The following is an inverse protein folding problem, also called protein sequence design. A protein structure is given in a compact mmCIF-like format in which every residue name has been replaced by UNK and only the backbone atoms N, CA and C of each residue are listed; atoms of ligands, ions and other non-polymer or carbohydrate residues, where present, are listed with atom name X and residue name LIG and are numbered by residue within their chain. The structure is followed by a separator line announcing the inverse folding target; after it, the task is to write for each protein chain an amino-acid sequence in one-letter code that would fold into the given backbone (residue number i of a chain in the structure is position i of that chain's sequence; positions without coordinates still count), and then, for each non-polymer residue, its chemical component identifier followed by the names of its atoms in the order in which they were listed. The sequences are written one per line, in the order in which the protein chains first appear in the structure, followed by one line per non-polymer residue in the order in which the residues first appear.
data_IF_945160097658
#
_entry.id   IF_945160097658
#
_cell.length_a   1.000
_cell.length_b   1.000
_cell.length_c   1.000
_cell.angle_alpha   90.00
_cell.angle_beta   90.00
_cell.angle_gamma   90.00
#
_symmetry.space_group_name_H-M   'P 1'
#
loop_
_entity.id
_entity.type
_entity.pdbx_description
1 polymer ?
#
# COMPACT_ATOMS: atom_id res chain seq x y z
N UNK A 1 -81.26 87.05 -61.01
CA UNK A 1 -80.33 87.74 -59.42
C UNK A 1 -80.51 86.91 -58.50
N UNK A 2 -81.60 86.59 -57.67
CA UNK A 2 -81.59 85.33 -56.93
C UNK A 2 -80.60 84.22 -56.69
N UNK A 3 -81.65 83.67 -58.12
CA UNK A 3 -81.27 82.12 -58.40
C UNK A 3 -79.61 81.79 -58.65
N UNK A 4 -79.22 82.90 -58.64
CA UNK A 4 -77.64 82.76 -59.49
C UNK A 4 -76.82 82.68 -57.92
N UNK A 5 -77.24 84.27 -56.96
CA UNK A 5 -77.17 83.91 -55.67
C UNK A 5 -77.01 82.90 -55.04
N UNK A 6 -77.53 82.01 -55.08
CA UNK A 6 -78.18 80.79 -54.47
C UNK A 6 -77.61 79.62 -55.10
N UNK A 7 -76.89 79.51 -56.35
CA UNK A 7 -76.67 78.05 -56.97
C UNK A 7 -74.88 78.58 -56.81
N UNK A 8 -74.39 80.18 -56.94
CA UNK A 8 -72.88 80.14 -56.43
C UNK A 8 -72.60 80.19 -54.74
N UNK A 9 -73.79 80.11 -54.13
CA UNK A 9 -73.58 80.18 -52.48
C UNK A 9 -73.50 78.27 -52.24
N UNK A 10 -74.13 77.58 -53.12
CA UNK A 10 -74.29 76.18 -53.43
C UNK A 10 -73.02 75.43 -53.99
N UNK A 11 -72.43 75.92 -54.62
CA UNK A 11 -71.04 75.70 -55.18
C UNK A 11 -70.24 76.12 -54.69
N UNK A 12 -70.09 77.06 -53.52
CA UNK A 12 -69.20 77.64 -52.72
C UNK A 12 -69.21 76.49 -51.39
N UNK A 13 -70.38 75.74 -50.97
CA UNK A 13 -70.25 74.98 -49.83
C UNK A 13 -70.25 74.07 -50.41
N UNK A 14 -70.49 73.10 -51.69
CA UNK A 14 -69.43 72.02 -52.20
C UNK A 14 -67.93 72.02 -52.25
N UNK A 15 -67.70 72.91 -52.86
CA UNK A 15 -66.20 73.24 -53.23
C UNK A 15 -65.89 73.11 -51.66
N UNK A 16 -65.96 73.29 -50.37
CA UNK A 16 -65.68 73.85 -49.36
C UNK A 16 -65.49 72.46 -48.70
N UNK A 17 -66.95 72.05 -48.73
CA UNK A 17 -67.22 70.28 -48.28
C UNK A 17 -65.96 69.10 -49.45
N UNK A 18 -65.65 69.58 -50.40
CA UNK A 18 -64.87 68.43 -51.26
C UNK A 18 -63.56 68.64 -50.54
N UNK A 19 -63.16 70.19 -50.35
CA UNK A 19 -61.57 70.50 -49.63
C UNK A 19 -61.77 69.68 -48.23
N UNK A 20 -62.67 69.85 -47.94
CA UNK A 20 -62.82 68.91 -46.24
C UNK A 20 -62.63 67.45 -46.69
N UNK A 21 -63.51 66.71 -47.04
CA UNK A 21 -63.05 65.74 -47.85
C UNK A 21 -61.91 65.28 -47.71
N UNK A 22 -61.13 66.00 -48.75
CA UNK A 22 -59.72 66.21 -49.18
C UNK A 22 -58.96 65.97 -48.11
N UNK A 23 -58.71 67.14 -46.90
CA UNK A 23 -58.15 67.45 -45.80
C UNK A 23 -58.46 66.01 -44.97
N UNK A 24 -59.74 65.61 -44.49
CA UNK A 24 -59.94 64.18 -43.87
C UNK A 24 -59.31 63.23 -44.72
N UNK A 25 -59.27 62.82 -46.24
CA UNK A 25 -58.48 61.71 -46.43
C UNK A 25 -57.36 61.67 -46.05
N UNK A 26 -56.16 63.03 -46.35
CA UNK A 26 -55.08 63.04 -46.09
C UNK A 26 -54.63 62.88 -44.87
N UNK A 27 -55.64 63.37 -43.66
CA UNK A 27 -55.14 62.98 -42.96
C UNK A 27 -55.53 61.78 -42.45
N UNK A 28 -56.59 60.72 -43.31
CA UNK A 28 -56.38 59.39 -42.73
C UNK A 28 -55.39 58.54 -43.00
N UNK A 29 -54.77 58.96 -44.37
CA UNK A 29 -53.98 58.54 -45.10
C UNK A 29 -52.54 58.36 -44.01
N UNK A 30 -52.44 59.62 -43.53
CA UNK A 30 -51.25 59.82 -42.14
C UNK A 30 -51.38 59.33 -41.44
N UNK A 31 -52.56 58.62 -40.55
CA UNK A 31 -52.78 57.84 -39.51
C UNK A 31 -52.72 56.57 -40.28
N UNK A 32 -53.56 56.44 -41.39
CA UNK A 32 -52.98 54.95 -41.92
C UNK A 32 -51.51 54.53 -41.52
N UNK A 33 -50.91 55.05 -42.21
CA UNK A 33 -49.17 55.00 -42.81
C UNK A 33 -48.73 55.01 -41.14
N UNK A 34 -49.27 55.80 -40.16
CA UNK A 34 -48.37 56.08 -38.70
C UNK A 34 -48.71 54.69 -38.08
N UNK A 35 -50.22 54.42 -38.27
CA UNK A 35 -50.53 53.07 -37.69
C UNK A 35 -49.59 51.63 -37.67
N UNK A 36 -49.35 51.57 -39.42
CA UNK A 36 -48.43 50.51 -39.82
C UNK A 36 -47.34 50.27 -39.42
N UNK A 37 -46.89 51.91 -39.33
CA UNK A 37 -45.00 52.02 -38.90
C UNK A 37 -45.06 51.54 -37.69
N UNK A 38 -46.21 51.71 -36.90
CA UNK A 38 -46.08 51.42 -35.04
C UNK A 38 -46.42 50.09 -34.69
N UNK A 39 -47.24 49.02 -35.74
CA UNK A 39 -47.48 48.01 -35.66
C UNK A 39 -46.14 46.96 -36.56
N UNK A 40 -45.59 47.63 -37.41
CA UNK A 40 -44.04 47.07 -37.91
C UNK A 40 -43.37 47.22 -36.31
N UNK A 41 -42.87 48.32 -36.08
CA UNK A 41 -42.32 48.55 -34.88
C UNK A 41 -42.76 47.75 -33.72
N UNK A 42 -43.69 47.27 -33.16
CA UNK A 42 -44.29 46.53 -32.31
C UNK A 42 -44.15 44.93 -32.31
N UNK A 43 -44.10 44.67 -33.91
CA UNK A 43 -43.58 42.89 -34.23
C UNK A 43 -42.20 42.67 -34.08
N UNK A 44 -41.81 44.19 -34.46
CA UNK A 44 -40.13 43.67 -34.42
C UNK A 44 -39.46 44.05 -32.80
N UNK A 45 -40.37 44.73 -32.23
CA UNK A 45 -39.85 44.24 -30.51
C UNK A 45 -39.66 42.99 -30.13
N UNK A 46 -39.05 42.37 -29.39
CA UNK A 46 -38.59 41.36 -29.04
C UNK A 46 -39.98 40.85 -28.29
N UNK A 47 -40.38 39.50 -28.13
CA UNK A 47 -41.88 39.50 -27.43
C UNK A 47 -41.38 39.08 -25.93
N UNK A 48 -42.29 39.23 -24.83
CA UNK A 48 -41.94 39.39 -23.77
C UNK A 48 -41.58 38.09 -23.24
N UNK A 49 -42.12 37.05 -23.86
CA UNK A 49 -41.15 35.80 -23.26
C UNK A 49 -39.93 35.47 -23.70
N UNK A 50 -39.54 35.76 -24.93
CA UNK A 50 -38.53 35.93 -25.47
C UNK A 50 -37.46 36.67 -24.38
N UNK A 51 -38.12 37.82 -24.34
CA UNK A 51 -37.22 38.74 -23.11
C UNK A 51 -36.83 37.85 -21.57
N UNK A 52 -38.04 37.12 -21.12
CA UNK A 52 -37.94 36.27 -20.18
C UNK A 52 -37.18 35.22 -20.09
N UNK A 53 -37.10 34.59 -21.34
CA UNK A 53 -36.29 33.52 -21.47
C UNK A 53 -35.17 33.71 -21.38
N UNK A 54 -34.52 34.71 -21.87
CA UNK A 54 -33.04 35.75 -22.03
C UNK A 54 -32.93 36.46 -20.94
N UNK A 55 -33.76 36.64 -20.11
CA UNK A 55 -33.11 36.94 -18.43
C UNK A 55 -33.08 35.71 -17.95
N UNK A 56 -33.92 34.45 -18.13
CA UNK A 56 -33.90 33.16 -17.39
C UNK A 56 -32.23 32.13 -17.82
N UNK A 57 -32.08 32.68 -19.22
CA UNK A 57 -30.85 32.07 -19.72
C UNK A 57 -29.64 32.65 -18.84
N UNK A 58 -29.40 34.14 -18.85
CA UNK A 58 -28.60 35.16 -18.12
C UNK A 58 -28.50 34.62 -16.86
N UNK A 59 -29.49 34.16 -15.85
CA UNK A 59 -29.99 33.91 -14.34
C UNK A 59 -28.83 32.80 -14.31
N UNK A 60 -29.03 31.69 -15.41
CA UNK A 60 -28.55 30.68 -14.98
C UNK A 60 -26.96 30.33 -15.31
N UNK A 61 -26.40 31.20 -16.40
CA UNK A 61 -25.09 31.44 -16.75
C UNK A 61 -24.37 32.32 -15.27
N UNK A 62 -24.92 33.32 -14.58
CA UNK A 62 -24.70 34.02 -13.73
C UNK A 62 -24.39 32.72 -12.78
N UNK A 63 -25.31 32.26 -12.45
CA UNK A 63 -25.41 30.91 -11.42
C UNK A 63 -24.39 29.74 -11.42
N UNK A 64 -24.55 29.12 -12.29
CA UNK A 64 -23.13 28.25 -12.94
C UNK A 64 -21.80 28.84 -13.37
N UNK A 65 -21.38 30.10 -13.76
CA UNK A 65 -19.92 31.31 -13.67
C UNK A 65 -19.41 31.46 -12.40
N UNK A 66 -20.63 31.90 -11.64
CA UNK A 66 -19.88 32.54 -10.45
C UNK A 66 -19.98 31.77 -8.88
N UNK A 67 -21.15 30.65 -9.37
CA UNK A 67 -21.07 29.84 -7.94
C UNK A 67 -21.19 30.58 -6.69
N UNK A 68 -22.58 31.57 -6.87
CA UNK A 68 -22.78 32.58 -6.07
C UNK A 68 -23.98 32.71 -5.86
N UNK A 69 -25.56 31.89 -6.07
CA UNK A 69 -26.62 32.39 -5.15
C UNK A 69 -27.07 31.43 -4.23
N UNK A 70 -27.98 32.03 -3.32
CA UNK A 70 -28.89 31.20 -2.15
C UNK A 70 -29.55 30.28 -3.26
N UNK A 71 -30.30 29.16 -2.44
CA UNK A 71 -30.31 27.86 -3.36
C UNK A 71 -32.26 28.06 -3.27
N UNK A 72 -32.58 29.28 -2.76
CA UNK A 72 -34.14 29.89 -2.73
C UNK A 72 -34.74 30.21 -3.96
N UNK A 73 -33.79 31.25 -4.75
CA UNK A 73 -34.08 31.73 -6.25
C UNK A 73 -33.84 30.82 -6.85
N UNK A 74 -33.32 29.57 -7.39
CA UNK A 74 -33.16 28.71 -8.22
C UNK A 74 -34.45 27.71 -8.46
N UNK A 75 -35.46 27.65 -7.55
CA UNK A 75 -36.60 26.96 -8.08
C UNK A 75 -37.41 27.44 -8.68
N UNK A 76 -37.66 28.95 -8.59
CA UNK A 76 -38.56 30.11 -9.57
C UNK A 76 -38.08 29.87 -10.84
N UNK A 77 -36.88 30.27 -11.08
CA UNK A 77 -36.21 30.04 -12.50
C UNK A 77 -36.46 29.01 -13.50
N UNK A 78 -36.73 27.63 -12.98
CA UNK A 78 -36.58 26.62 -13.59
C UNK A 78 -37.40 25.79 -13.99
N UNK A 79 -38.82 26.20 -13.55
CA UNK A 79 -40.40 25.85 -13.47
C UNK A 79 -40.75 25.07 -15.03
N UNK A 80 -39.88 25.06 -16.17
CA UNK A 80 -40.01 24.70 -17.31
C UNK A 80 -39.58 23.28 -18.02
N UNK A 81 -39.80 22.09 -18.64
CA UNK A 81 -39.27 21.11 -17.86
C UNK A 81 -38.76 21.17 -19.29
N UNK A 82 -38.03 21.83 -20.38
CA UNK A 82 -37.06 21.66 -21.08
C UNK A 82 -35.58 22.52 -20.59
N UNK A 83 -36.07 23.22 -19.76
CA UNK A 83 -34.84 24.19 -19.03
C UNK A 83 -34.66 23.04 -17.63
N UNK A 84 -35.53 22.26 -16.98
CA UNK A 84 -34.78 21.15 -16.22
C UNK A 84 -34.21 20.41 -16.72
N UNK A 85 -34.56 19.82 -17.74
CA UNK A 85 -33.70 18.53 -18.76
C UNK A 85 -32.46 19.02 -19.01
N UNK A 86 -32.03 20.26 -19.07
CA UNK A 86 -30.75 20.82 -19.97
C UNK A 86 -29.97 21.21 -18.79
N UNK A 87 -30.64 21.76 -17.29
CA UNK A 87 -30.08 21.65 -16.32
C UNK A 87 -29.18 20.57 -15.38
N UNK A 88 -30.38 19.38 -15.51
CA UNK A 88 -29.63 18.19 -14.60
C UNK A 88 -28.60 17.34 -15.77
N UNK A 89 -28.68 18.11 -17.18
CA UNK A 89 -27.19 17.25 -17.88
C UNK A 89 -25.71 18.22 -17.65
N UNK A 90 -26.48 19.75 -17.38
CA UNK A 90 -25.10 20.90 -16.87
C UNK A 90 -24.66 20.51 -15.80
N UNK A 91 -25.38 20.02 -14.78
CA UNK A 91 -25.13 19.73 -13.48
C UNK A 91 -24.33 18.60 -13.23
N UNK A 92 -24.75 17.30 -14.30
CA UNK A 92 -24.32 15.93 -14.25
C UNK A 92 -23.10 16.05 -14.92
N UNK A 93 -22.53 16.76 -16.10
CA UNK A 93 -21.43 17.45 -16.43
C UNK A 93 -20.46 17.67 -16.31
N UNK A 94 -21.00 19.28 -15.00
CA UNK A 94 -20.31 19.46 -14.04
C UNK A 94 -19.59 18.62 -12.71
N UNK A 95 -20.71 17.69 -12.34
CA UNK A 95 -19.88 16.99 -11.18
C UNK A 95 -19.41 15.78 -11.87
N UNK A 96 -19.03 15.69 -13.06
CA UNK A 96 -18.33 14.65 -13.63
C UNK A 96 -16.71 15.41 -14.30
N UNK A 97 -17.18 16.47 -14.16
CA UNK A 97 -15.50 17.23 -14.70
C UNK A 97 -14.97 17.60 -12.81
N UNK A 98 -15.42 17.79 -12.10
CA UNK A 98 -15.51 17.76 -10.87
C UNK A 98 -14.46 16.65 -10.24
N UNK A 99 -15.67 15.65 -10.34
CA UNK A 99 -14.89 14.05 -10.38
C UNK A 99 -13.53 13.83 -10.93
N UNK A 100 -13.38 14.34 -12.30
CA UNK A 100 -12.23 13.88 -13.26
C UNK A 100 -10.87 14.90 -12.52
N UNK A 101 -11.51 15.97 -12.53
CA UNK A 101 -10.61 17.08 -11.48
C UNK A 101 -9.75 16.72 -9.95
N UNK A 102 -10.71 15.72 -9.50
CA UNK A 102 -10.25 14.98 -8.17
C UNK A 102 -9.28 14.38 -8.36
N UNK A 103 -9.83 13.66 -9.33
CA UNK A 103 -8.73 11.90 -9.38
C UNK A 103 -7.13 12.32 -10.27
N UNK A 104 -7.54 13.67 -10.70
CA UNK A 104 -6.34 14.11 -11.45
C UNK A 104 -5.36 14.79 -10.44
N UNK A 105 -6.26 15.35 -9.41
CA UNK A 105 -5.25 16.08 -8.56
C UNK A 105 -4.64 14.49 -7.57
N UNK A 106 -5.77 13.84 -7.15
CA UNK A 106 -4.94 12.60 -6.56
C UNK A 106 -3.78 12.26 -7.46
N UNK A 107 -4.37 11.56 -8.59
CA UNK A 107 -2.93 11.03 -9.32
C UNK A 107 -1.87 11.83 -9.44
N UNK A 108 -1.83 13.45 -9.69
CA UNK A 108 -0.71 14.45 -9.07
C UNK A 108 0.06 14.13 -8.46
N UNK A 109 -0.74 14.05 -6.91
CA UNK A 109 -0.32 13.94 -5.65
C UNK A 109 0.47 12.52 -5.28
N UNK A 110 -0.20 11.42 -5.76
CA UNK A 110 0.75 10.31 -6.11
C UNK A 110 1.76 9.84 -6.76
N UNK A 111 1.88 10.73 -7.81
CA UNK A 111 3.18 10.85 -8.64
C UNK A 111 3.78 11.98 -7.88
N UNK A 112 3.75 12.98 -7.16
CA UNK A 112 4.73 13.62 -6.44
C UNK A 112 5.18 12.93 -5.46
N UNK A 113 4.55 12.15 -4.84
CA UNK A 113 5.02 11.42 -3.66
C UNK A 113 6.14 10.33 -3.86
N UNK A 114 5.01 9.62 -5.41
CA UNK A 114 6.05 8.74 -5.65
C UNK A 114 8.28 9.39 -5.85
N UNK A 115 7.73 10.64 -6.44
CA UNK A 115 9.18 11.31 -7.55
C UNK A 115 9.66 11.68 -6.27
N UNK A 116 9.24 12.15 -5.00
CA UNK A 116 10.03 12.36 -3.94
C UNK A 116 10.35 11.18 -3.04
N UNK A 117 9.81 10.14 -3.16
CA UNK A 117 10.80 8.68 -2.52
C UNK A 117 11.85 8.09 -3.54
N UNK A 118 11.43 8.42 -5.01
CA UNK A 118 12.69 8.32 -5.96
C UNK A 118 13.92 9.22 -5.71
N UNK A 119 13.89 10.20 -5.71
CA UNK A 119 14.64 11.33 -4.67
C UNK A 119 15.26 10.83 -3.81
N UNK A 120 14.80 10.29 -3.25
CA UNK A 120 15.15 10.41 -1.63
C UNK A 120 16.24 9.13 -1.92
N UNK A 121 15.74 8.02 -2.51
CA UNK A 121 16.48 7.01 -2.80
C UNK A 121 17.45 7.08 -4.04
N UNK A 122 17.61 7.99 -4.43
CA UNK A 122 18.88 8.47 -5.58
C UNK A 122 20.00 9.13 -4.64
N UNK A 123 19.43 10.39 -3.90
CA UNK A 123 20.85 10.25 -2.91
C UNK A 123 20.81 9.90 -1.99
N UNK A 124 20.54 8.63 -1.39
CA UNK A 124 21.01 7.48 -0.51
C UNK A 124 21.95 6.40 -1.13
N UNK A 125 21.53 6.51 -2.71
CA UNK A 125 22.22 5.98 -3.54
C UNK A 125 23.61 6.52 -3.94
N UNK A 126 23.20 7.78 -4.06
CA UNK A 126 24.83 8.45 -4.27
C UNK A 126 26.01 8.52 -3.12
N UNK A 127 25.04 9.07 -2.04
CA UNK A 127 25.93 8.73 -0.80
C UNK A 127 26.90 7.68 -0.50
N UNK A 128 25.96 6.43 -0.50
CA UNK A 128 26.79 4.67 -0.77
C UNK A 128 27.50 5.15 -1.41
N UNK A 129 27.51 5.07 -3.03
CA UNK A 129 28.52 5.18 -4.05
C UNK A 129 30.01 6.36 -3.32
N UNK A 130 29.75 7.50 -2.73
CA UNK A 130 31.18 8.41 -2.30
C UNK A 130 31.46 7.75 -1.55
N UNK A 131 30.98 6.76 0.04
CA UNK A 131 31.96 6.07 0.98
C UNK A 131 32.13 5.05 0.14
N UNK A 132 31.81 4.39 -0.91
CA UNK A 132 32.32 2.98 -1.57
C UNK A 132 33.63 4.16 -2.31
N UNK A 133 33.75 4.81 -2.91
CA UNK A 133 34.78 5.87 -3.50
C UNK A 133 35.63 6.50 -2.59
N UNK A 134 35.54 6.84 -1.66
CA UNK A 134 36.29 6.95 -0.32
C UNK A 134 37.04 5.30 0.51
N UNK A 135 36.39 4.73 0.25
CA UNK A 135 36.76 3.55 0.78
C UNK A 135 37.92 3.16 -0.28
N UNK A 136 37.61 2.94 -1.22
CA UNK A 136 38.40 2.15 -2.47
C UNK A 136 39.98 3.48 -2.12
N UNK A 137 39.81 4.92 -2.47
CA UNK A 137 40.76 5.50 -2.35
C UNK A 137 41.55 5.22 -1.10
N UNK A 138 41.28 4.98 0.13
CA UNK A 138 42.06 4.80 1.17
C UNK A 138 42.54 3.23 0.98
N UNK A 139 42.24 1.93 0.26
CA UNK A 139 42.56 1.06 0.25
C UNK A 139 43.52 1.06 -0.92
N UNK A 140 43.53 1.60 -1.73
CA UNK A 140 44.41 2.31 -2.78
C UNK A 140 45.64 2.56 -1.94
N UNK A 141 45.24 3.41 -1.09
CA UNK A 141 46.47 4.48 -0.44
C UNK A 141 47.26 3.66 0.47
N UNK A 142 46.79 2.79 1.17
CA UNK A 142 47.20 1.36 1.53
C UNK A 142 48.11 0.70 1.23
N UNK A 143 47.62 0.37 -0.31
CA UNK A 143 48.29 -0.85 -1.05
C UNK A 143 49.46 -0.02 -1.77
N UNK A 144 49.11 1.59 -2.17
CA UNK A 144 50.40 1.63 -2.67
C UNK A 144 51.70 2.60 -1.63
N UNK A 145 51.40 2.44 -0.20
CA UNK A 145 52.00 2.36 1.07
C UNK A 145 52.77 0.99 1.28
N UNK A 146 52.12 0.52 0.64
CA UNK A 146 52.61 -1.43 1.06
C UNK A 146 53.67 -2.02 -0.32
N UNK A 147 53.21 -1.49 -1.33
CA UNK A 147 54.05 -2.06 -2.20
C UNK A 147 55.28 -0.78 -2.57
N UNK A 148 55.54 0.69 -2.33
CA UNK A 148 56.55 1.54 -2.25
C UNK A 148 57.35 0.33 -1.21
N UNK A 149 57.19 -0.17 -0.28
CA UNK A 149 57.97 -0.85 0.54
C UNK A 149 59.09 -1.95 -0.45
N UNK A 150 58.23 -2.46 -1.65
CA UNK A 150 58.42 -4.02 -2.19
C UNK A 150 59.67 -3.24 -3.32
N UNK A 151 59.54 -2.59 -3.99
CA UNK A 151 60.45 -1.87 -5.00
C UNK A 151 61.52 -1.96 -4.83
N UNK A 152 61.81 -1.66 -3.61
CA UNK A 152 63.15 -1.78 -3.45
C UNK A 152 63.75 -3.15 -2.89
N UNK A 153 63.08 -3.96 -2.79
CA UNK A 153 63.41 -5.74 -2.57
C UNK A 153 63.43 -6.30 -4.37
N UNK A 154 63.02 -5.61 -5.35
CA UNK A 154 62.82 -6.51 -6.61
C UNK A 154 64.20 -6.70 -7.65
N UNK A 155 65.48 -6.28 -6.71
CA UNK A 155 66.51 -6.50 -7.16
C UNK A 155 67.66 -7.30 -6.23
N UNK A 156 66.43 -7.82 -5.12
CA UNK A 156 67.65 -8.87 -4.46
C UNK A 156 66.96 -10.52 -4.45
N UNK A 157 66.73 -10.85 -5.11
CA UNK A 157 65.22 -12.20 -5.48
C UNK A 157 66.19 -13.10 -6.37
N UNK A 158 67.46 -12.82 -6.92
CA UNK A 158 68.04 -13.46 -8.06
C UNK A 158 69.24 -14.43 -7.55
N UNK A 159 69.20 -14.31 -6.38
CA UNK A 159 70.83 -14.79 -5.84
C UNK A 159 70.50 -15.81 -4.44
N UNK A 160 69.55 -16.60 -4.53
CA UNK A 160 69.49 -17.78 -3.65
C UNK A 160 69.31 -19.22 -3.82
N UNK A 161 70.22 -19.75 -5.24
CA UNK A 161 70.24 -20.74 -5.52
C UNK A 161 72.02 -21.05 -5.86
N UNK A 162 72.68 -21.09 -4.74
CA UNK A 162 74.13 -21.39 -4.55
C UNK A 162 75.11 -21.11 -3.17
N UNK A 163 75.06 -22.49 -2.78
CA UNK A 163 76.48 -22.00 -1.73
C UNK A 163 75.92 -22.56 -0.01
N UNK A 164 75.84 -23.81 0.08
CA UNK A 164 76.21 -24.50 1.31
C UNK A 164 77.81 -23.85 1.83
N UNK A 165 78.12 -23.66 3.07
CA UNK A 165 79.70 -23.93 3.90
C UNK A 165 80.56 -23.13 3.97
N UNK A 166 80.27 -22.55 5.58
CA UNK A 166 81.50 -22.37 6.28
C UNK A 166 82.39 -21.18 6.00
N UNK A 167 82.06 -20.55 7.53
CA UNK A 167 83.51 -19.44 7.58
C UNK A 167 82.73 -17.92 7.88
N UNK A 168 83.05 -17.72 9.46
CA UNK A 168 83.08 -16.38 9.93
C UNK A 168 83.50 -15.05 9.42
N UNK A 169 82.46 -14.08 9.37
CA UNK A 169 82.90 -13.10 9.66
C UNK A 169 81.96 -12.21 10.45
N UNK A 170 82.29 -11.05 11.69
CA UNK A 170 81.20 -10.23 12.24
C UNK A 170 81.19 -9.06 11.24
N UNK A 171 80.33 -8.36 11.35
CA UNK A 171 79.99 -7.24 10.88
C UNK A 171 78.65 -7.13 9.66
N UNK A 172 77.60 -6.54 9.13
CA UNK A 172 76.69 -6.38 8.44
C UNK A 172 75.29 -7.22 8.82
N UNK A 173 74.98 -7.85 10.05
CA UNK A 173 73.68 -8.50 10.18
C UNK A 173 72.72 -7.62 10.80
N UNK A 174 72.90 -6.23 11.28
CA UNK A 174 72.45 -5.48 12.31
C UNK A 174 70.96 -4.80 11.38
N UNK A 175 71.54 -4.45 10.49
CA UNK A 175 70.63 -3.56 8.96
C UNK A 175 69.69 -4.60 8.34
N UNK A 176 69.94 -5.83 8.35
CA UNK A 176 69.19 -6.92 7.60
C UNK A 176 68.18 -7.53 8.41
N UNK A 177 68.37 -7.23 9.56
CA UNK A 177 67.50 -8.23 10.69
C UNK A 177 66.23 -6.74 10.80
N UNK A 178 66.84 -5.30 11.59
CA UNK A 178 66.29 -4.21 11.84
C UNK A 178 65.25 -4.00 10.45
N UNK A 179 65.75 -4.02 9.17
CA UNK A 179 64.55 -4.20 8.24
C UNK A 179 63.50 -5.59 7.73
N UNK A 180 64.29 -6.69 8.19
CA UNK A 180 62.90 -7.45 8.42
C UNK A 180 61.71 -7.57 9.98
N UNK A 181 62.27 -6.71 10.57
CA UNK A 181 61.60 -6.36 11.94
C UNK A 181 60.63 -5.37 11.70
N UNK A 182 61.04 -4.68 10.72
CA UNK A 182 60.50 -3.39 10.46
C UNK A 182 59.53 -3.93 9.34
N UNK A 183 59.30 -4.93 8.28
CA UNK A 183 58.30 -5.19 7.84
C UNK A 183 57.69 -6.42 8.37
N UNK A 184 58.04 -7.28 9.21
CA UNK A 184 56.81 -7.92 9.86
C UNK A 184 56.24 -6.88 10.69
N UNK A 185 56.49 -5.63 11.42
CA UNK A 185 55.99 -4.40 11.92
C UNK A 185 55.10 -4.35 10.88
N UNK A 186 55.56 -3.53 9.65
CA UNK A 186 54.39 -3.07 8.80
C UNK A 186 53.22 -3.97 8.90
N UNK A 187 54.06 -5.67 8.30
CA UNK A 187 52.75 -6.30 8.06
C UNK A 187 51.59 -6.35 9.34
N UNK A 188 52.19 -6.51 10.36
CA UNK A 188 51.59 -6.91 11.59
C UNK A 188 50.47 -5.26 12.05
N UNK A 189 51.15 -4.01 11.94
CA UNK A 189 50.11 -2.95 11.77
C UNK A 189 48.46 -2.96 10.59
N UNK A 190 49.38 -3.94 9.02
CA UNK A 190 48.32 -4.04 8.10
C UNK A 190 47.32 -5.12 8.45
N UNK A 191 47.40 -5.92 9.28
CA UNK A 191 46.85 -6.83 10.10
C UNK A 191 45.66 -6.13 11.16
N UNK A 192 46.75 -5.53 12.17
CA UNK A 192 45.48 -5.15 12.79
C UNK A 192 44.80 -3.75 12.76
N UNK A 193 45.05 -2.95 11.54
CA UNK A 193 43.79 -2.24 10.69
C UNK A 193 42.91 -2.94 10.04
N UNK A 194 43.47 -4.42 9.12
CA UNK A 194 42.02 -5.22 8.84
C UNK A 194 41.34 -5.95 9.61
N UNK A 195 41.53 -6.15 11.02
CA UNK A 195 41.01 -6.67 12.26
C UNK A 195 40.24 -5.49 12.58
N UNK A 196 41.07 -4.14 12.80
CA UNK A 196 40.09 -3.29 13.35
C UNK A 196 38.83 -2.77 12.75
N UNK A 197 39.25 -2.40 11.22
CA UNK A 197 37.88 -2.58 10.14
C UNK A 197 36.72 -3.53 10.46
N UNK A 198 37.14 -4.88 10.70
CA UNK A 198 36.58 -5.78 10.56
C UNK A 198 35.56 -5.84 11.94
N UNK A 199 35.77 -5.20 12.80
CA UNK A 199 35.72 -5.17 14.48
C UNK A 199 34.45 -3.98 13.85
N UNK A 200 35.16 -3.15 13.70
CA UNK A 200 34.37 -2.01 13.33
C UNK A 200 33.02 -2.10 12.22
N UNK A 201 32.67 -3.03 11.28
CA UNK A 201 32.32 -3.25 10.64
C UNK A 201 30.79 -4.48 11.39
N UNK A 202 31.54 -5.30 12.17
CA UNK A 202 30.88 -6.10 13.31
C UNK A 202 30.43 -5.34 14.08
N UNK A 203 30.61 -4.17 14.74
CA UNK A 203 30.02 -3.26 15.67
C UNK A 203 28.56 -2.47 14.90
N UNK A 204 29.13 -1.91 14.06
CA UNK A 204 28.19 -0.95 13.02
C UNK A 204 27.20 -2.17 12.71
N UNK A 205 27.21 -3.49 12.59
CA UNK A 205 25.53 -3.84 11.95
C UNK A 205 25.32 -4.80 13.55
N UNK A 206 26.25 -4.87 14.60
CA UNK A 206 25.71 -5.14 15.68
C UNK A 206 24.45 -4.20 16.34
N UNK A 207 24.83 -2.57 15.92
CA UNK A 207 24.14 -1.90 16.39
C UNK A 207 22.98 -1.42 15.11
N UNK A 208 23.15 -1.64 14.12
CA UNK A 208 22.11 -1.71 13.25
C UNK A 208 20.93 -2.77 13.64
N UNK A 209 21.50 -4.08 13.84
CA UNK A 209 20.73 -4.66 14.27
C UNK A 209 19.67 -4.31 15.89
N UNK A 210 20.80 -3.70 16.53
CA UNK A 210 20.14 -3.12 17.90
C UNK A 210 18.87 -2.44 17.60
N UNK A 211 19.09 -1.35 16.65
CA UNK A 211 17.90 -0.20 15.82
C UNK A 211 16.51 -1.14 15.25
N UNK A 212 16.97 -1.85 14.45
CA UNK A 212 15.97 -2.93 14.23
C UNK A 212 14.96 -3.35 14.99
N UNK A 213 16.12 -4.13 16.05
CA UNK A 213 14.92 -4.85 16.82
C UNK A 213 14.01 -3.70 17.71
N UNK A 214 14.90 -2.47 17.94
CA UNK A 214 14.02 -1.47 18.81
C UNK A 214 12.80 -1.01 17.99
N UNK A 215 12.71 -0.80 16.63
CA UNK A 215 12.25 -0.08 15.83
C UNK A 215 11.13 -1.12 15.47
N UNK A 216 11.28 -2.52 15.59
CA UNK A 216 10.45 -3.77 15.73
C UNK A 216 9.51 -3.81 16.95
N UNK A 217 10.25 -3.69 17.98
CA UNK A 217 9.27 -3.38 19.34
C UNK A 217 8.68 -2.39 19.59
N UNK A 218 8.71 -1.17 19.06
CA UNK A 218 8.17 0.31 18.90
C UNK A 218 7.06 -0.19 17.74
N UNK A 219 7.29 -0.44 16.72
CA UNK A 219 5.86 -0.91 15.74
C UNK A 219 4.96 -2.11 16.44
N UNK A 220 5.66 -2.88 16.83
CA UNK A 220 4.88 -3.93 17.51
C UNK A 220 3.78 -3.51 19.14
N UNK A 221 4.24 -2.65 19.81
CA UNK A 221 3.59 -1.56 20.69
C UNK A 221 2.62 -0.93 20.03
N UNK A 222 3.08 0.09 19.14
CA UNK A 222 2.05 1.16 18.54
C UNK A 222 0.91 0.17 17.88
N UNK A 223 1.20 -1.20 16.87
CA UNK A 223 0.07 -2.22 16.76
C UNK A 223 -1.10 -2.62 17.17
N UNK A 224 -0.30 -2.66 18.66
CA UNK A 224 -0.86 -3.25 19.83
C UNK A 224 -2.32 -2.15 20.42
N UNK A 225 -1.32 -1.00 20.29
CA UNK A 225 -2.23 0.02 21.28
C UNK A 225 -3.03 0.79 19.57
N UNK A 226 -3.21 0.16 18.76
CA UNK A 226 -3.78 0.64 17.44
C UNK A 226 -5.03 -0.09 17.64
N UNK A 227 -4.62 -1.67 17.74
CA UNK A 227 -6.01 -2.65 17.91
C UNK A 227 -6.62 -2.59 19.23
N UNK A 228 -6.36 -1.59 20.07
CA UNK A 228 -6.71 -2.11 21.58
C UNK A 228 -7.54 -0.55 21.28
N UNK A 229 -6.93 0.39 20.33
CA UNK A 229 -7.90 1.74 20.29
C UNK A 229 -9.41 1.28 19.28
N UNK A 230 -8.82 0.19 18.38
CA UNK A 230 -9.61 -0.42 17.46
C UNK A 230 -10.66 -0.86 17.72
N UNK A 231 -10.84 -1.78 18.86
CA UNK A 231 -11.47 -2.39 19.76
C UNK A 231 -12.33 -1.73 20.73
N UNK A 232 -11.79 -0.62 21.44
CA UNK A 232 -12.42 0.46 21.78
C UNK A 232 -13.35 1.58 20.96
N UNK A 233 -13.21 1.69 20.05
CA UNK A 233 -13.88 2.20 18.90
C UNK A 233 -15.11 1.45 18.13
N UNK A 234 -14.67 -0.21 18.18
CA UNK A 234 -15.77 -0.38 17.78
C UNK A 234 -16.84 -0.53 18.69
N UNK A 235 -16.66 -0.91 19.88
CA UNK A 235 -17.39 -1.01 21.28
C UNK A 235 -18.31 0.68 21.17
N UNK A 236 -18.01 1.60 20.87
CA UNK A 236 -18.27 3.07 21.02
C UNK A 236 -19.36 3.36 19.65
N UNK A 237 -19.02 2.50 18.31
CA UNK A 237 -19.63 2.61 17.14
C UNK A 237 -21.25 1.66 17.78
N UNK A 238 -20.73 0.20 18.47
CA UNK A 238 -21.91 -0.24 18.37
C UNK A 238 -23.00 0.36 19.33
N UNK A 239 -22.53 0.94 20.85
CA UNK A 239 -23.16 1.77 22.25
C UNK A 239 -24.30 2.86 20.92
N UNK A 240 -23.22 4.06 20.04
CA UNK A 240 -23.91 4.80 19.66
C UNK A 240 -24.92 4.17 18.51
N UNK A 241 -24.73 2.94 18.04
CA UNK A 241 -25.70 2.37 16.90
C UNK A 241 -27.00 1.52 17.40
N UNK A 242 -26.83 0.83 18.92
CA UNK A 242 -27.88 0.39 19.82
C UNK A 242 -28.54 1.73 20.50
N UNK A 243 -28.27 2.86 20.63
CA UNK A 243 -28.65 3.72 21.46
C UNK A 243 -29.25 4.45 20.24
N UNK A 244 -29.27 4.72 19.09
CA UNK A 244 -29.70 5.34 17.87
C UNK A 244 -30.78 4.33 17.68
N UNK A 245 -30.90 2.55 17.68
CA UNK A 245 -31.44 1.88 17.75
C UNK A 245 -32.68 2.15 18.21
N UNK A 246 -32.29 2.71 20.07
CA UNK A 246 -33.44 2.41 20.80
C UNK A 246 -34.38 3.54 20.04
N UNK A 247 -33.62 4.84 19.90
CA UNK A 247 -34.48 5.71 19.56
C UNK A 247 -35.07 5.95 18.30
N UNK A 248 -35.10 5.28 17.65
CA UNK A 248 -35.56 4.96 16.29
C UNK A 248 -36.67 3.77 16.54
N UNK A 249 -36.96 3.02 17.66
CA UNK A 249 -38.06 1.96 18.12
C UNK A 249 -39.17 2.83 18.42
N UNK A 250 -39.23 4.35 18.78
CA UNK A 250 -40.16 4.82 19.27
C UNK A 250 -40.79 6.09 18.81
N UNK A 251 -39.93 5.79 16.87
CA UNK A 251 -40.52 6.70 15.54
C UNK A 251 -40.69 5.71 14.64
N UNK A 252 -42.04 4.99 14.33
CA UNK A 252 -41.85 3.49 13.59
C UNK A 252 -41.56 4.12 12.25
N UNK A 253 -41.39 2.99 11.72
CA UNK A 253 -41.01 2.63 10.27
C UNK A 253 -39.49 2.37 10.05
N UNK A 254 -39.28 0.96 10.11
CA UNK A 254 -37.47 0.52 10.10
C UNK A 254 -37.89 0.12 8.28
N UNK A 255 -37.45 0.82 7.23
CA UNK A 255 -37.03 0.46 5.93
C UNK A 255 -35.40 0.02 6.44
N UNK A 256 -35.13 -1.15 6.01
CA UNK A 256 -33.89 -1.86 5.96
C UNK A 256 -33.00 -1.16 4.48
N UNK A 257 -32.52 -0.17 4.74
CA UNK A 257 -31.52 -0.08 3.87
C UNK A 257 -30.02 -0.57 4.18
N UNK A 258 -30.32 -1.87 3.61
CA UNK A 258 -29.26 -2.64 3.11
C UNK A 258 -27.90 -1.70 2.58
N UNK A 259 -26.70 -1.27 3.30
CA UNK A 259 -25.79 -0.79 3.08
C UNK A 259 -24.77 -1.29 2.05
N UNK A 260 -24.98 -1.18 1.07
CA UNK A 260 -23.97 -2.09 -0.54
C UNK A 260 -23.18 -2.12 -0.53
N UNK A 261 -22.36 -1.40 0.49
CA UNK A 261 -20.68 -1.42 0.12
C UNK A 261 -19.87 -2.14 1.37
N UNK A 262 -20.98 -2.75 2.27
CA UNK A 262 -20.24 -3.63 2.88
C UNK A 262 -19.67 -4.77 3.30
N UNK A 263 -19.08 -5.38 1.86
CA UNK A 263 -18.49 -6.54 1.50
C UNK A 263 -17.06 -6.31 2.22
N UNK A 264 -16.25 -5.50 1.89
CA UNK A 264 -14.79 -5.32 2.46
C UNK A 264 -14.73 -4.92 4.35
N UNK A 265 -15.86 -4.40 4.31
CA UNK A 265 -15.82 -3.38 5.73
C UNK A 265 -15.86 -4.56 6.60
N UNK A 266 -17.19 -5.39 6.65
CA UNK A 266 -17.33 -6.56 6.85
C UNK A 266 -16.08 -7.66 7.50
N UNK A 267 -14.99 -8.16 6.85
CA UNK A 267 -14.19 -8.86 7.32
C UNK A 267 -13.66 -8.08 8.15
N UNK A 268 -12.95 -7.12 8.36
CA UNK A 268 -12.53 -6.52 9.18
C UNK A 268 -13.31 -5.95 10.57
N UNK A 269 -14.61 -5.50 9.90
CA UNK A 269 -15.31 -5.24 11.09
C UNK A 269 -15.92 -6.55 12.29
N UNK A 270 -15.96 -8.04 11.65
CA UNK A 270 -16.05 -9.35 12.01
C UNK A 270 -14.88 -9.52 13.20
N UNK A 271 -13.60 -9.52 12.49
CA UNK A 271 -12.55 -9.69 13.31
C UNK A 271 -12.52 -8.98 14.61
N UNK A 272 -12.77 -7.31 14.53
CA UNK A 272 -13.17 -6.93 15.74
C UNK A 272 -14.16 -6.59 16.69
N UNK A 273 -15.14 -6.94 15.96
CA UNK A 273 -16.53 -7.80 16.52
C UNK A 273 -16.04 -8.82 17.61
N UNK A 274 -15.94 -9.95 16.83
CA UNK A 274 -14.88 -11.08 17.62
C UNK A 274 -14.33 -11.36 18.97
N UNK A 275 -12.99 -10.05 18.44
CA UNK A 275 -12.46 -9.87 19.75
C UNK A 275 -12.81 -8.52 20.88
N UNK A 276 -13.87 -7.88 19.92
CA UNK A 276 -15.17 -7.76 21.17
C UNK A 276 -15.71 -8.03 22.37
N UNK A 277 -16.39 -9.29 21.35
CA UNK A 277 -17.29 -10.36 21.83
C UNK A 277 -17.00 -10.88 23.04
N UNK A 278 -15.48 -11.23 22.54
CA UNK A 278 -14.64 -12.54 23.43
C UNK A 278 -14.10 -11.95 24.94
N UNK A 279 -13.89 -10.40 24.44
CA UNK A 279 -13.44 -9.41 25.99
C UNK A 279 -14.89 -9.37 26.74
N UNK A 280 -15.62 -9.32 26.13
CA UNK A 280 -16.91 -8.82 27.30
C UNK A 280 -18.03 -9.95 27.60
N UNK A 281 -17.15 -11.36 27.08
CA UNK A 281 -18.11 -12.75 27.52
C UNK A 281 -17.52 -12.96 28.52
N UNK A 282 -18.08 -12.47 30.20
CA UNK A 282 -17.39 -13.46 30.94
C UNK A 282 -17.35 -14.34 31.08
N UNK A 283 -18.20 -15.97 30.29
CA UNK A 283 -18.06 -17.08 30.09
C UNK A 283 -16.64 -17.54 29.36
N UNK A 284 -16.36 -16.19 28.34
CA UNK A 284 -15.28 -16.94 27.17
C UNK A 284 -13.89 -16.88 27.95
N UNK A 285 -14.15 -15.56 28.56
CA UNK A 285 -12.94 -15.16 29.52
C UNK A 285 -12.68 -16.09 30.60
N UNK A 286 -13.34 -16.90 31.31
CA UNK A 286 -13.52 -17.87 32.21
C UNK A 286 -13.36 -19.25 31.82
N UNK A 287 -13.60 -19.66 30.71
CA UNK A 287 -13.77 -20.58 29.98
C UNK A 287 -12.06 -20.94 29.29
N UNK A 288 -11.37 -19.55 28.93
CA UNK A 288 -10.00 -19.61 28.57
C UNK A 288 -9.25 -19.76 29.56
N UNK A 289 -9.66 -19.38 30.82
CA UNK A 289 -8.66 -19.28 32.64
C UNK A 289 -9.16 -21.06 32.75
N UNK A 290 -10.01 -21.49 32.60
CA UNK A 290 -10.36 -22.79 33.20
C UNK A 290 -9.57 -23.54 32.36
N UNK A 291 -9.47 -23.39 30.52
CA UNK A 291 -8.67 -24.76 30.20
C UNK A 291 -6.96 -24.02 30.17
N UNK A 292 -6.32 -23.33 30.34
CA UNK A 292 -5.18 -22.40 30.37
C UNK A 292 -4.76 -23.17 32.09
N UNK A 293 -5.74 -22.74 32.86
CA UNK A 293 -5.92 -23.43 34.63
C UNK A 293 -5.08 -25.28 34.51
N UNK A 294 -6.18 -25.93 33.69
CA UNK A 294 -6.12 -26.94 33.37
C UNK A 294 -5.01 -27.24 32.88
N UNK A 295 -4.46 -27.00 31.91
CA UNK A 295 -3.27 -27.03 31.01
C UNK A 295 -2.25 -26.77 32.45
N UNK A 296 -1.99 -25.97 32.91
CA UNK A 296 -1.16 -25.52 34.24
C UNK A 296 -1.25 -26.58 35.10
N UNK A 297 -2.38 -27.19 35.40
CA UNK A 297 -2.76 -28.12 36.62
C UNK A 297 -1.82 -29.80 35.96
N UNK A 298 -2.18 -30.02 34.20
CA UNK A 298 -1.41 -31.34 33.57
C UNK A 298 0.24 -30.77 34.10
N UNK A 299 0.51 -32.19 34.61
CA UNK A 299 1.73 -32.58 35.62
C UNK A 299 2.64 -31.92 34.29
N UNK A 300 4.17 -31.95 34.78
CA UNK A 300 5.04 -31.74 33.54
C UNK A 300 5.44 -33.04 32.72
N UNK A 301 5.28 -34.21 33.06
CA UNK A 301 5.23 -35.32 31.86
C UNK A 301 4.16 -35.20 31.36
N UNK A 302 2.24 -34.76 31.75
CA UNK A 302 1.59 -34.97 30.83
C UNK A 302 1.49 -33.83 29.85
N UNK A 303 2.01 -32.70 30.09
CA UNK A 303 2.35 -31.61 29.64
C UNK A 303 3.04 -31.97 28.36
N UNK A 304 4.36 -32.72 28.28
CA UNK A 304 4.71 -33.31 27.01
C UNK A 304 4.42 -34.33 26.29
N UNK A 305 3.84 -35.09 26.75
CA UNK A 305 2.60 -36.12 26.03
C UNK A 305 1.47 -35.25 25.18
N UNK A 306 1.01 -34.10 26.07
CA UNK A 306 -0.18 -33.41 24.89
C UNK A 306 0.68 -32.51 24.27
N UNK A 307 1.41 -32.27 24.62
CA UNK A 307 2.34 -31.41 23.09
C UNK A 307 2.57 -32.54 21.67
N UNK A 308 3.63 -33.65 22.35
CA UNK A 308 3.72 -34.43 21.50
C UNK A 308 2.87 -34.92 20.87
N UNK A 309 1.38 -35.46 21.21
CA UNK A 309 0.46 -35.36 20.97
C UNK A 309 0.19 -34.22 19.84
N UNK A 310 0.09 -33.38 20.24
CA UNK A 310 -0.71 -32.46 19.33
C UNK A 310 0.55 -31.82 18.35
N UNK A 311 1.59 -32.15 18.17
CA UNK A 311 3.25 -31.64 17.54
C UNK A 311 2.34 -32.71 16.27
N UNK A 312 2.74 -33.99 16.94
CA UNK A 312 2.73 -35.66 15.51
C UNK A 312 1.27 -34.77 14.77
N UNK A 313 0.29 -35.21 16.07
CA UNK A 313 -1.38 -34.84 14.89
C UNK A 313 -1.51 -33.28 14.20
N UNK A 314 -0.99 -32.74 14.55
CA UNK A 314 -1.36 -31.06 13.87
C UNK A 314 -0.33 -30.99 12.86
N UNK A 315 1.12 -31.74 12.64
CA UNK A 315 1.99 -31.21 11.72
C UNK A 315 1.61 -32.20 10.78
N UNK A 316 2.05 -31.43 9.34
CA UNK A 316 1.65 -32.82 7.88
C UNK A 316 3.09 -33.56 8.01
N UNK A 317 4.27 -32.74 8.02
CA UNK A 317 5.48 -33.46 8.02
C UNK A 317 5.52 -34.55 9.71
N UNK A 318 4.99 -34.30 10.77
CA UNK A 318 5.28 -34.86 12.11
C UNK A 318 4.77 -36.54 11.46
N UNK A 319 3.69 -35.90 10.73
CA UNK A 319 2.83 -37.55 10.62
C UNK A 319 4.05 -38.41 9.13
N UNK A 320 4.51 -37.59 8.55
CA UNK A 320 5.39 -38.93 7.72
C UNK A 320 6.45 -39.15 8.38
N UNK A 321 7.28 -38.38 9.55
CA UNK A 321 8.34 -38.82 9.75
C UNK A 321 7.60 -40.35 10.35
N UNK A 322 6.93 -39.49 11.50
CA UNK A 322 6.56 -40.79 12.44
C UNK A 322 5.87 -42.29 11.18
N UNK A 323 5.70 -42.05 10.42
CA UNK A 323 5.04 -42.90 9.65
C UNK A 323 6.53 -44.07 8.91
N UNK A 324 7.45 -43.31 8.51
CA UNK A 324 8.50 -43.62 8.07
C UNK A 324 9.74 -44.49 9.52
N UNK A 325 9.39 -43.69 10.31
CA UNK A 325 10.57 -44.15 11.56
C UNK A 325 9.19 -45.67 11.93
N UNK A 326 8.53 -45.62 12.13
CA UNK A 326 7.69 -46.91 12.16
C UNK A 326 8.20 -47.85 11.50
N UNK A 327 8.19 -47.83 9.84
CA UNK A 327 8.97 -48.49 9.07
C UNK A 327 10.07 -49.12 8.96
N UNK A 328 10.86 -47.89 9.36
CA UNK A 328 12.59 -48.31 9.37
C UNK A 328 12.42 -49.44 10.67
N UNK A 329 11.87 -48.81 11.49
CA UNK A 329 12.01 -50.03 12.91
C UNK A 329 11.56 -51.23 12.64
N UNK A 330 10.38 -51.23 11.83
CA UNK A 330 10.17 -52.70 11.33
C UNK A 330 11.23 -53.61 10.24
N UNK A 331 11.84 -52.67 9.81
CA UNK A 331 12.61 -53.16 8.84
C UNK A 331 13.95 -53.53 9.53
N UNK A 332 14.34 -53.27 10.79
CA UNK A 332 15.01 -53.14 11.61
C UNK A 332 15.44 -54.47 12.22
N UNK A 333 13.84 -54.24 12.88
CA UNK A 333 13.39 -55.76 14.10
C UNK A 333 13.66 -57.07 12.93
N UNK A 334 13.12 -57.24 11.51
CA UNK A 334 13.24 -58.02 10.33
C UNK A 334 14.67 -58.28 10.58
N UNK A 335 15.38 -57.25 9.76
CA UNK A 335 16.89 -57.87 9.63
C UNK A 335 17.85 -58.16 10.66
N UNK A 336 17.16 -57.70 11.83
CA UNK A 336 18.30 -58.55 13.62
C UNK A 336 17.69 -60.22 13.53
N UNK A 337 16.46 -59.93 13.06
CA UNK A 337 15.83 -61.52 13.11
C UNK A 337 16.47 -62.31 12.15
N UNK A 338 16.23 -61.81 10.62
CA UNK A 338 17.09 -62.38 10.06
C UNK A 338 18.57 -62.42 9.84
N UNK A 339 19.25 -61.77 10.58
CA UNK A 339 20.73 -62.13 11.33
C UNK A 339 20.65 -63.14 12.04
N UNK A 340 19.98 -63.04 13.04
CA UNK A 340 19.99 -63.60 14.21
C UNK A 340 19.22 -65.29 13.87
N UNK A 341 18.42 -65.51 12.82
CA UNK A 341 18.29 -66.82 12.46
C UNK A 341 18.80 -67.07 11.05
N UNK A 342 19.91 -66.50 10.86
CA UNK A 342 20.89 -66.81 9.61
C UNK A 342 22.58 -67.52 10.55
N UNK A 343 22.71 -66.99 11.40
CA UNK A 343 23.60 -67.38 12.48
C UNK A 343 23.25 -68.49 13.36
N UNK A 344 21.95 -68.76 13.68
CA UNK A 344 21.13 -69.45 14.43
C UNK A 344 21.42 -70.92 13.14
N UNK A 345 21.07 -70.80 12.22
CA UNK A 345 21.20 -71.68 11.45
C UNK A 345 22.61 -72.42 10.75
N UNK A 346 23.77 -71.36 10.71
CA UNK A 346 24.78 -71.66 10.63
C UNK A 346 25.48 -72.78 11.91
N UNK A 347 25.23 -71.92 13.43
CA UNK A 347 25.73 -73.12 14.24
C UNK A 347 25.14 -74.20 14.44
N UNK A 348 23.68 -74.85 13.71
CA UNK A 348 23.50 -75.76 13.37
C UNK A 348 23.55 -76.42 12.15
N UNK A 349 24.41 -75.78 11.27
CA UNK A 349 25.13 -76.54 10.45
C UNK A 349 26.38 -77.14 10.57
N UNK A 350 27.33 -76.78 11.55
CA UNK A 350 28.46 -77.61 11.82
C UNK A 350 28.18 -78.27 12.96
N UNK A 351 27.10 -78.52 13.55
CA UNK A 351 26.87 -79.75 14.28
C UNK A 351 26.64 -80.88 13.26
N UNK A 352 26.97 -81.05 12.63
CA UNK A 352 26.41 -82.30 11.42
C UNK A 352 28.11 -82.67 10.81
N UNK A 353 28.97 -81.81 10.81
CA UNK A 353 30.48 -82.61 10.18
C UNK A 353 31.09 -82.40 10.80
N UNK A 354 31.11 -82.86 12.37
CA UNK A 354 32.29 -83.24 13.67
C UNK A 354 32.05 -84.40 13.72
N UNK A 355 31.95 -85.42 13.15
CA UNK A 355 31.38 -86.79 13.49
C UNK A 355 32.63 -88.16 12.65
N UNK A 356 33.79 -87.71 12.22
CA UNK A 356 34.43 -88.78 11.98
C UNK A 356 35.49 -88.76 12.41
N UNK A 357 35.45 -89.38 13.83
CA UNK A 357 36.76 -89.71 14.03
C UNK A 357 36.86 -91.24 14.29
N UNK A 358 38.08 -91.60 13.52
CA UNK A 358 38.96 -92.72 13.22
C UNK A 358 38.24 -93.92 14.45
N UNK A 359 37.87 -95.16 13.96
CA UNK A 359 37.98 -96.15 14.94
C UNK A 359 39.27 -96.99 14.42
N UNK A 360 40.51 -97.23 14.91
CA UNK A 360 41.07 -98.53 14.77
C UNK A 360 41.49 -99.21 15.69
N UNK A 361 41.21 -100.57 15.33
CA UNK A 361 40.49 -101.33 17.08
C UNK A 361 41.89 -101.92 16.94
N UNK A 362 42.54 -102.02 18.23
CA UNK A 362 43.91 -103.17 19.01
C UNK A 362 43.86 -104.19 19.57
N UNK A 363 44.33 -105.34 18.59
CA UNK A 363 44.71 -106.27 19.07
C UNK A 363 43.79 -107.85 19.91
N UNK A 364 43.64 -108.55 18.80
CA UNK A 364 44.15 -110.06 18.99
C UNK A 364 44.47 -110.66 17.31
#
# INVERSE_FOLDING_TARGET
MELHNIETTLTNEREQHINEIKKLNILLNEKEAALEEMKKELQSKPTEKLVDDLRKKVKILQAVGYNSIEAEDWEVATSGEEMSKMESLLLDKNRKMEHELTQLKIKISEKVTSLETAEGKIIELTAKVDEQQKLIQKLEDDILKGYSSKDRKGNLFDDWDHSEVGGVELYENADQKHLLDQDQSSMLKVICNQRDRFRARLRETEEEVRQLKEKVGVLAAELEKTKADNVKLYGKIRYVQDYNLEKVVSRGSKKHAEDLESGFASDVESKYKKIYEDDINPFAAFSKKERDQRYKELGFRDRITLSSGRFLLGNKYARTFAFFYTIGLHILVFTCLYRMSALSYLSHGEAFDGDKKLDLPHAL
#
